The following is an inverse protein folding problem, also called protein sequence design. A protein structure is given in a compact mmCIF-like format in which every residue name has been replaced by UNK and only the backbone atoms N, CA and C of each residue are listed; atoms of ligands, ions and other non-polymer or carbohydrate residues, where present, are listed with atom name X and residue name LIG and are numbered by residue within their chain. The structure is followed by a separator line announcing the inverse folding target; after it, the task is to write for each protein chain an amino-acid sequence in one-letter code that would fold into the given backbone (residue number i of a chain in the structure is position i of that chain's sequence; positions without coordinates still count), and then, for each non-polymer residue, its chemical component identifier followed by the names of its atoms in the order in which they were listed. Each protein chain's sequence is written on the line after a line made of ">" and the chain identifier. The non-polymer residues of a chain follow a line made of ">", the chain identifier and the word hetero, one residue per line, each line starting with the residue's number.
data_IF_584512682269
#
_entry.id   IF_584512682269
#
_cell.length_a   1.000
_cell.length_b   1.000
_cell.length_c   1.000
_cell.angle_alpha   90.00
_cell.angle_beta   90.00
_cell.angle_gamma   90.00
#
_symmetry.space_group_name_H-M   'P 1'
#
loop_
_entity.id
_entity.type
_entity.pdbx_description
1 polymer ?
#
# COMPACT_ATOMS: atom_id res chain seq x y z
N UNK A 1 -30.89 -8.43 -2.36
CA UNK A 1 -29.76 -9.43 -2.77
C UNK A 1 -29.00 -8.86 -3.32
N UNK A 2 -27.40 -8.68 -2.65
CA UNK A 2 -26.41 -7.56 -2.96
C UNK A 2 -26.32 -7.86 -4.40
N UNK A 3 -25.97 -6.92 -5.34
CA UNK A 3 -25.48 -7.05 -6.45
C UNK A 3 -24.08 -6.92 -6.93
N UNK A 4 -23.51 -8.41 -7.07
CA UNK A 4 -21.77 -8.74 -7.29
C UNK A 4 -21.43 -7.60 -8.81
N UNK A 5 -22.17 -7.02 -9.45
CA UNK A 5 -22.10 -6.19 -10.79
C UNK A 5 -20.88 -5.29 -10.62
N UNK A 6 -21.32 -4.46 -9.52
CA UNK A 6 -20.60 -3.17 -9.20
C UNK A 6 -20.24 -3.17 -8.00
N UNK A 7 -19.24 -4.02 -7.98
CA UNK A 7 -17.92 -4.34 -6.71
C UNK A 7 -17.37 -2.84 -6.81
N UNK A 8 -16.80 -2.36 -5.54
CA UNK A 8 -15.87 -1.41 -5.66
C UNK A 8 -14.78 -2.10 -5.61
N UNK A 9 -13.40 -1.23 -6.22
CA UNK A 9 -12.26 -1.77 -6.93
C UNK A 9 -11.64 -2.75 -5.59
N UNK A 10 -11.11 -1.80 -4.28
CA UNK A 10 -10.85 -2.05 -2.95
C UNK A 10 -12.09 -3.18 -2.37
N UNK A 11 -11.77 -4.69 -2.16
CA UNK A 11 -13.17 -5.35 -1.71
C UNK A 11 -12.61 -5.07 -0.10
N UNK A 12 -11.33 -5.30 0.42
CA UNK A 12 -10.86 -5.15 1.12
C UNK A 12 -9.50 -5.37 1.77
N UNK A 13 -9.22 -4.26 2.76
CA UNK A 13 -7.82 -3.78 2.91
C UNK A 13 -7.29 -2.55 2.50
N UNK A 14 -6.43 -1.89 2.86
CA UNK A 14 -5.01 -2.35 2.81
C UNK A 14 -4.76 -2.64 4.48
N UNK A 15 -4.16 -3.77 4.57
CA UNK A 15 -3.74 -4.13 6.16
C UNK A 15 -2.77 -4.98 5.87
N UNK A 16 -1.84 -3.60 6.97
CA UNK A 16 -0.40 -4.31 7.07
C UNK A 16 -0.22 -5.44 7.99
N UNK A 17 0.43 -6.36 7.37
CA UNK A 17 0.43 -7.79 7.83
C UNK A 17 1.49 -8.27 9.18
N UNK A 18 2.59 -7.49 8.58
CA UNK A 18 4.00 -7.62 9.02
C UNK A 18 5.35 -6.33 8.92
N UNK A 19 5.25 -5.94 10.07
CA UNK A 19 6.18 -4.85 10.09
C UNK A 19 7.57 -5.19 10.88
N UNK A 20 8.63 -5.21 10.16
CA UNK A 20 10.24 -5.84 11.36
C UNK A 20 11.11 -4.86 10.47
N UNK A 21 12.08 -4.56 11.23
CA UNK A 21 13.30 -3.53 10.64
C UNK A 21 13.57 -3.70 9.07
N UNK A 22 13.69 -4.92 8.94
CA UNK A 22 14.03 -5.23 7.49
C UNK A 22 12.73 -5.52 6.82
N UNK A 23 11.89 -5.89 6.78
CA UNK A 23 10.74 -6.43 6.08
C UNK A 23 9.22 -5.66 6.29
N UNK A 24 8.62 -5.27 5.24
CA UNK A 24 7.02 -4.36 5.68
C UNK A 24 6.43 -5.35 4.30
N UNK A 25 5.05 -5.92 5.23
CA UNK A 25 4.35 -6.55 4.06
C UNK A 25 2.51 -6.21 4.55
N UNK A 26 1.83 -5.46 3.33
CA UNK A 26 0.82 -5.16 3.44
C UNK A 26 0.42 -6.03 2.13
N UNK A 27 -1.04 -6.64 2.51
CA UNK A 27 -2.28 -7.13 1.65
C UNK A 27 -3.74 -6.12 1.55
N UNK A 28 -3.78 -6.84 0.42
CA UNK A 28 -5.38 -5.82 0.04
C UNK A 28 -5.72 -7.13 -0.95
N UNK A 29 -7.88 -6.72 -0.88
CA UNK A 29 -8.15 -7.69 -1.85
C UNK A 29 -8.97 -6.64 -3.07
N UNK A 30 -8.67 -7.06 -4.06
CA UNK A 30 -9.26 -6.32 -4.88
C UNK A 30 -10.25 -7.01 -5.88
N UNK A 31 -11.02 -5.85 -6.72
CA UNK A 31 -12.07 -6.69 -7.51
C UNK A 31 -11.92 -7.00 -8.96
N UNK A 32 -10.44 -6.81 -9.05
CA UNK A 32 -9.96 -6.50 -10.54
C UNK A 32 -8.23 -7.08 -10.76
N UNK A 33 -7.44 -7.43 -11.48
CA UNK A 33 -6.20 -7.48 -11.62
C UNK A 33 -6.02 -5.96 -11.89
N UNK A 34 -4.78 -5.75 -10.65
CA UNK A 34 -4.02 -5.17 -11.01
C UNK A 34 -2.50 -5.11 -10.04
N UNK A 35 -1.92 -3.90 -10.03
CA UNK A 35 -0.20 -3.63 -9.70
C UNK A 35 -0.27 -2.93 -8.79
N UNK A 36 0.13 -2.81 -7.35
CA UNK A 36 0.27 -2.33 -6.18
C UNK A 36 1.63 -2.41 -5.93
N UNK A 37 1.67 -0.64 -5.73
CA UNK A 37 3.18 -0.12 -5.50
C UNK A 37 2.61 0.28 -3.92
N UNK A 38 3.69 0.27 -3.35
CA UNK A 38 3.83 0.41 -1.46
C UNK A 38 4.89 1.64 -1.68
N UNK A 39 5.09 2.42 -1.21
CA UNK A 39 5.68 3.35 -0.59
C UNK A 39 5.99 3.79 0.55
N UNK A 40 6.54 3.87 1.73
CA UNK A 40 6.75 4.38 3.34
C UNK A 40 7.87 5.28 3.19
N UNK A 41 7.36 6.79 4.27
CA UNK A 41 7.71 7.60 4.32
C UNK A 41 8.02 7.95 6.08
N UNK A 42 8.92 8.76 6.15
CA UNK A 42 9.36 9.00 7.76
C UNK A 42 8.05 10.15 8.20
N UNK A 43 7.98 10.12 9.07
CA UNK A 43 6.69 11.01 10.31
C UNK A 43 5.36 10.60 9.45
N UNK A 44 4.58 11.76 10.34
CA UNK A 44 3.04 11.67 9.66
C UNK A 44 2.68 12.99 8.86
N UNK A 45 2.50 12.57 7.34
CA UNK A 45 2.08 13.38 6.48
C UNK A 45 0.79 13.10 6.43
N UNK A 46 0.24 14.70 6.97
CA UNK A 46 -1.37 14.61 7.01
C UNK A 46 -1.17 15.24 5.50
N UNK A 47 -2.87 14.75 4.83
CA UNK A 47 -3.31 14.64 3.65
C UNK A 47 -3.94 15.90 3.43
N UNK A 48 -3.76 17.52 3.16
CA UNK A 48 -4.27 18.22 2.75
C UNK A 48 -3.09 19.99 2.85
N UNK A 49 -2.35 19.77 3.04
CA UNK A 49 -1.51 21.19 2.50
C UNK A 49 -1.22 20.84 1.18
N UNK A 50 -1.29 22.02 0.44
CA UNK A 50 -1.16 22.29 -0.82
C UNK A 50 0.04 22.42 -0.90
N UNK A 51 1.06 21.97 -1.73
CA UNK A 51 2.30 22.02 -1.98
C UNK A 51 3.17 20.77 -1.08
N UNK A 52 3.43 19.73 -2.09
CA UNK A 52 4.12 18.06 -1.98
C UNK A 52 3.91 17.51 -0.83
N UNK A 53 2.56 16.98 -0.96
CA UNK A 53 2.46 15.90 0.25
C UNK A 53 3.11 14.77 0.22
N UNK A 54 3.90 14.67 -0.94
CA UNK A 54 5.47 13.73 -1.04
C UNK A 54 6.66 14.85 -1.01
N UNK A 55 6.83 15.26 -0.03
CA UNK A 55 8.25 16.35 0.46
C UNK A 55 9.22 15.56 0.10
N UNK A 56 10.49 14.56 -1.37
CA UNK A 56 11.04 14.14 -1.56
C UNK A 56 10.57 12.87 -1.38
N UNK A 57 10.42 12.01 -2.44
CA UNK A 57 10.37 10.63 -2.58
C UNK A 57 11.91 10.13 -1.41
N UNK A 58 11.73 9.70 -0.69
CA UNK A 58 13.09 8.85 -0.15
C UNK A 58 13.00 8.14 -1.09
N UNK A 59 14.24 7.82 -1.94
CA UNK A 59 14.36 7.69 -3.20
C UNK A 59 14.50 5.77 -2.78
N UNK A 60 14.51 5.26 -1.73
CA UNK A 60 14.69 4.37 -1.33
C UNK A 60 13.56 2.88 -1.17
N UNK A 61 12.81 3.48 -0.87
CA UNK A 61 11.68 2.51 0.30
C UNK A 61 10.04 2.32 -1.03
N UNK A 62 10.68 1.83 -2.04
CA UNK A 62 9.37 1.17 -2.97
C UNK A 62 9.21 0.05 -3.38
N UNK A 63 8.14 -0.81 -2.82
CA UNK A 63 7.93 -2.29 -3.99
C UNK A 63 6.98 -2.21 -4.65
N UNK A 64 6.92 -3.14 -5.86
CA UNK A 64 5.91 -3.16 -6.51
C UNK A 64 5.14 -4.87 -6.46
N UNK A 65 4.15 -5.01 -6.50
CA UNK A 65 3.32 -6.78 -6.73
C UNK A 65 2.31 -6.67 -7.52
N UNK A 66 2.30 -7.74 -8.48
CA UNK A 66 0.88 -7.80 -8.93
C UNK A 66 -0.01 -8.55 -7.89
N UNK A 67 -1.02 -8.29 -8.21
CA UNK A 67 -2.07 -8.95 -7.64
C UNK A 67 -2.56 -10.53 -8.43
N UNK A 68 -2.86 -11.41 -7.69
CA UNK A 68 -3.13 -12.47 -8.01
C UNK A 68 -4.52 -12.89 -8.04
N UNK A 69 -4.93 -13.48 -9.13
CA UNK A 69 -6.57 -13.88 -9.06
C UNK A 69 -6.79 -15.41 -8.21
N UNK A 70 -7.73 -15.05 -7.52
CA UNK A 70 -8.64 -15.96 -6.32
C UNK A 70 -9.48 -16.72 -6.77
N UNK A 71 -10.10 -15.11 -8.24
CA UNK A 71 -11.52 -15.59 -7.96
C UNK A 71 -11.79 -14.82 -9.21
N UNK A 72 -13.01 -14.96 -9.90
CA UNK A 72 -13.68 -14.16 -10.82
C UNK A 72 -13.33 -12.29 -10.88
N UNK A 73 -14.14 -12.29 -9.54
CA UNK A 73 -13.82 -10.53 -9.43
C UNK A 73 -13.21 -10.25 -7.46
N UNK A 74 -12.07 -11.58 -7.37
CA UNK A 74 -11.42 -11.55 -6.27
C UNK A 74 -9.81 -11.80 -6.82
N UNK A 75 -9.21 -10.71 -6.61
CA UNK A 75 -7.34 -10.79 -6.54
C UNK A 75 -6.77 -10.09 -5.58
N UNK A 76 -6.07 -11.40 -4.74
CA UNK A 76 -5.03 -10.64 -3.53
C UNK A 76 -3.75 -10.25 -4.02
N UNK A 77 -3.06 -9.37 -3.62
CA UNK A 77 -2.15 -8.49 -3.63
C UNK A 77 -1.70 -8.24 -2.08
N UNK A 78 -0.31 -9.25 -2.49
CA UNK A 78 0.54 -8.89 -1.19
C UNK A 78 2.14 -8.30 -1.70
N UNK A 79 2.09 -7.61 -0.96
CA UNK A 79 3.41 -5.88 -1.46
C UNK A 79 4.26 -6.40 0.03
N UNK A 80 5.93 -7.19 -0.34
CA UNK A 80 6.66 -7.03 0.29
C UNK A 80 7.71 -6.52 0.20
N UNK A 81 8.43 -5.38 0.79
CA UNK A 81 9.45 -4.06 0.80
C UNK A 81 10.35 -4.47 2.02
N UNK A 82 11.24 -5.22 1.30
CA UNK A 82 12.49 -5.09 1.94
C UNK A 82 13.85 -4.25 1.96
N UNK A 83 13.59 -3.87 3.34
CA UNK A 83 14.52 -2.78 3.48
C UNK A 83 16.06 -3.14 4.68
N UNK A 84 16.73 -4.38 4.22
CA UNK A 84 17.99 -5.14 4.66
C UNK A 84 18.78 -4.04 4.16
N UNK A 85 18.77 -2.92 3.35
CA UNK A 85 20.29 -2.18 2.90
C UNK A 85 19.35 -0.78 3.85
N UNK A 86 18.76 -0.48 4.74
CA UNK A 86 18.41 0.42 5.28
C UNK A 86 16.61 0.11 5.80
N UNK A 87 17.28 -0.30 6.94
CA UNK A 87 16.41 -0.77 8.20
C UNK A 87 15.46 -0.21 8.76
N UNK A 88 14.21 0.05 9.11
CA UNK A 88 13.22 0.65 10.02
C UNK A 88 14.01 0.58 11.41
N UNK A 89 13.62 1.91 11.96
CA UNK A 89 14.40 2.71 13.26
C UNK A 89 13.50 2.20 13.90
N UNK A 90 13.76 1.40 15.23
CA UNK A 90 12.37 1.31 16.30
C UNK A 90 11.77 2.94 17.35
N UNK A 91 10.50 2.55 17.62
CA UNK A 91 9.79 3.49 18.12
C UNK A 91 9.75 4.72 17.05
N UNK A 92 9.66 5.10 15.67
CA UNK A 92 9.42 5.82 15.00
C UNK A 92 8.58 5.57 14.12
N UNK A 93 8.16 6.62 14.00
CA UNK A 93 6.45 6.43 12.97
C UNK A 93 6.43 6.63 11.64
N UNK A 94 6.20 5.86 10.75
CA UNK A 94 6.31 5.64 9.31
C UNK A 94 5.24 5.91 8.62
N UNK A 95 4.52 6.66 7.58
CA UNK A 95 3.32 6.56 7.13
C UNK A 95 3.59 5.98 5.62
N UNK A 96 2.30 5.29 5.18
CA UNK A 96 2.62 4.86 3.74
C UNK A 96 1.36 4.64 2.72
N UNK A 97 1.44 4.50 1.47
CA UNK A 97 0.94 4.40 0.60
C UNK A 97 0.81 3.34 -0.22
N UNK A 98 -0.33 3.43 -0.75
CA UNK A 98 -0.61 2.23 -1.75
C UNK A 98 -1.11 2.74 -3.40
N UNK A 99 -0.12 2.94 -4.32
CA UNK A 99 -1.23 3.19 -5.49
C UNK A 99 -0.93 1.77 -6.52
N UNK A 100 -2.14 1.69 -6.80
CA UNK A 100 -3.09 0.69 -7.94
C UNK A 100 -2.61 1.04 -9.22
N UNK A 101 -2.09 0.07 -10.07
CA UNK A 101 -1.60 0.50 -11.55
C UNK A 101 -2.31 -0.41 -12.05
N UNK A 102 -2.62 -0.84 -13.73
CA UNK A 102 -3.08 -1.61 -14.33
C UNK A 102 -4.73 -1.74 -14.33
N UNK A 103 -5.99 -2.25 -15.09
CA UNK A 103 -6.81 -1.59 -15.66
C UNK A 103 -7.32 -0.58 -16.30
N UNK A 104 -8.66 -0.03 -16.66
CA UNK A 104 -9.20 0.98 -17.73
C UNK A 104 -8.95 2.14 -17.22
N UNK A 105 -8.84 2.38 -15.51
CA UNK A 105 -8.97 3.60 -14.19
C UNK A 105 -7.17 3.52 -13.38
N UNK A 106 -6.63 4.35 -13.71
CA UNK A 106 -5.70 4.28 -12.58
C UNK A 106 -5.95 5.23 -11.04
N UNK A 107 -5.87 4.30 -10.11
CA UNK A 107 -7.14 4.70 -8.62
C UNK A 107 -5.59 4.66 -8.37
N UNK A 108 -5.44 6.25 -7.09
CA UNK A 108 -4.18 6.15 -6.38
C UNK A 108 -5.35 6.42 -5.11
N UNK A 109 -4.97 5.36 -3.90
CA UNK A 109 -5.58 5.39 -2.76
C UNK A 109 -4.56 5.71 -1.24
N UNK A 110 -5.10 6.67 -1.26
CA UNK A 110 -3.97 7.36 0.03
C UNK A 110 -4.55 6.55 1.96
N UNK A 111 -3.70 5.96 2.07
CA UNK A 111 -3.88 5.36 3.70
C UNK A 111 -3.03 5.74 4.30
N UNK A 112 -2.96 6.75 5.12
CA UNK A 112 -2.16 7.26 6.46
C UNK A 112 -2.62 6.34 7.34
N UNK A 113 -1.92 4.87 7.71
CA UNK A 113 -1.77 4.06 8.87
C UNK A 113 -0.26 4.37 9.14
N UNK A 114 -0.37 4.79 10.80
CA UNK A 114 0.49 4.85 11.37
C UNK A 114 1.06 3.95 11.71
N UNK A 115 2.49 3.13 11.14
CA UNK A 115 3.01 1.88 11.82
C UNK A 115 4.19 2.21 12.82
N UNK A 116 3.92 1.68 13.95
CA UNK A 116 4.77 1.88 14.91
C UNK A 116 5.61 0.69 15.56
N UNK A 117 6.42 0.64 15.05
CA UNK A 117 7.37 -0.71 15.34
C UNK A 117 7.82 -0.15 17.11
N UNK A 118 7.79 -1.00 17.74
CA UNK A 118 7.66 -1.21 19.40
C UNK A 118 8.75 -1.89 19.73
#
# INVERSE_FOLDING_TARGET
>A
MPDFNNLPLILAGPIVRRVEPTLVAVWVALSDARTVELGIWTGITNVGSSGVLFGNTLAGWKATAASIPIGAKLHIALVTLDLTASPLIPGQIYSYNLVFTGGSSSQDTLIASSCSYR
#
